data_IF_096109540478
#
_entry.id   IF_096109540478
#
_cell.length_a   1.000
_cell.length_b   1.000
_cell.length_c   1.000
_cell.angle_alpha   90.00
_cell.angle_beta   90.00
_cell.angle_gamma   90.00
#
_symmetry.space_group_name_H-M   'P 1'
#
loop_
_entity.id
_entity.type
_entity.pdbx_description
1 polymer ?
#
# COMPACT_ATOMS: atom_id res chain seq x y z
N UNK A 1 -0.68 7.80 -14.90
CA UNK A 1 -0.92 7.05 -13.45
C UNK A 1 -1.00 8.43 -12.38
N UNK A 2 -1.91 8.98 -12.32
CA UNK A 2 -2.29 9.92 -10.75
C UNK A 2 -3.19 8.87 -9.79
N UNK A 3 -2.35 8.58 -9.04
CA UNK A 3 -2.96 7.37 -7.73
C UNK A 3 -4.45 8.50 -7.15
N UNK A 4 -4.02 9.84 -7.22
CA UNK A 4 -5.02 10.92 -6.27
C UNK A 4 -6.62 10.55 -7.04
N UNK A 5 -6.84 9.96 -8.12
CA UNK A 5 -7.81 9.80 -8.98
C UNK A 5 -8.50 8.53 -8.18
N UNK A 6 -7.97 7.14 -7.38
CA UNK A 6 -8.14 6.21 -7.27
C UNK A 6 -7.97 5.67 -5.81
N UNK A 7 -7.03 6.38 -5.16
CA UNK A 7 -6.63 6.26 -3.64
C UNK A 7 -7.02 7.67 -2.95
N UNK A 8 -7.35 7.35 -1.99
CA UNK A 8 -7.74 5.48 -1.25
C UNK A 8 -8.98 4.73 -1.72
N UNK A 9 -8.74 3.43 -1.92
CA UNK A 9 -8.77 2.32 -2.11
C UNK A 9 -10.68 2.41 -1.30
N UNK A 10 -11.81 2.28 -2.13
CA UNK A 10 -13.07 1.46 -0.68
C UNK A 10 -12.96 0.05 -0.48
N UNK A 11 -11.98 -1.07 -0.80
CA UNK A 11 -12.04 -2.27 -0.71
C UNK A 11 -10.86 -2.61 -0.51
N UNK A 12 -11.00 -3.49 0.24
CA UNK A 12 -9.64 -4.45 1.09
C UNK A 12 -9.16 -5.09 -0.52
N UNK A 13 -7.48 -4.51 -0.68
CA UNK A 13 -6.67 -5.29 -1.90
C UNK A 13 -6.11 -6.33 -1.35
N UNK A 14 -5.84 -8.10 -2.05
CA UNK A 14 -5.06 -8.59 -1.41
C UNK A 14 -3.98 -8.71 -2.63
N UNK A 15 -2.77 -8.69 -2.21
CA UNK A 15 -1.73 -9.07 -3.39
C UNK A 15 -1.32 -10.61 -3.70
N UNK A 16 -2.33 -10.71 -4.84
CA UNK A 16 -1.98 -12.14 -5.26
C UNK A 16 -0.98 -12.68 -5.90
N UNK A 17 0.42 -11.35 -6.50
CA UNK A 17 1.47 -11.84 -7.07
C UNK A 17 2.28 -11.09 -6.57
N UNK A 18 3.55 -11.13 -6.56
CA UNK A 18 4.53 -10.62 -6.86
C UNK A 18 5.76 -11.15 -7.29
N UNK A 19 7.02 -10.65 -7.60
CA UNK A 19 7.43 -10.97 -8.77
C UNK A 19 9.39 -11.08 -7.97
N UNK A 20 9.36 -10.64 -6.36
CA UNK A 20 10.67 -11.02 -5.75
C UNK A 20 10.21 -11.73 -4.65
N UNK A 21 11.04 -12.79 -3.67
CA UNK A 21 10.44 -13.52 -2.76
C UNK A 21 10.93 -12.86 -1.63
N UNK A 22 11.73 -11.93 -1.44
CA UNK A 22 11.85 -11.47 -0.29
C UNK A 22 11.35 -9.55 0.11
N UNK A 23 10.57 -9.48 1.08
CA UNK A 23 9.99 -7.98 1.01
C UNK A 23 10.76 -7.65 2.59
N UNK A 24 11.20 -6.26 2.80
CA UNK A 24 12.47 -6.06 4.07
C UNK A 24 11.24 -5.95 5.01
N UNK A 25 9.90 -5.57 5.18
CA UNK A 25 8.91 -5.47 6.06
C UNK A 25 7.77 -6.64 6.45
N UNK A 26 7.67 -7.99 5.52
CA UNK A 26 6.94 -8.37 5.49
C UNK A 26 8.06 -10.11 5.53
N UNK A 27 8.91 -9.92 5.33
CA UNK A 27 10.37 -10.93 5.17
C UNK A 27 9.94 -11.51 4.02
N UNK A 28 10.45 -12.35 4.21
CA UNK A 28 10.15 -13.80 2.83
C UNK A 28 9.41 -14.06 2.34
N UNK A 29 8.68 -15.65 2.29
CA UNK A 29 7.73 -16.07 1.70
C UNK A 29 6.05 -15.45 2.43
N UNK A 30 6.06 -14.22 2.81
CA UNK A 30 4.90 -14.17 2.84
C UNK A 30 3.74 -13.92 2.41
N UNK A 31 2.67 -14.18 2.84
CA UNK A 31 1.76 -14.78 1.96
C UNK A 31 0.21 -13.91 2.62
N UNK A 32 -0.77 -14.09 1.99
CA UNK A 32 -1.73 -13.41 2.23
C UNK A 32 -2.06 -11.93 2.96
N UNK A 33 -0.76 -11.27 1.76
CA UNK A 33 -0.73 -9.54 2.05
C UNK A 33 -2.44 -9.00 1.48
N UNK A 34 -2.80 -8.24 2.72
CA UNK A 34 -4.16 -7.65 2.11
C UNK A 34 -4.15 -6.24 2.86
N UNK A 35 -4.65 -5.23 2.63
CA UNK A 35 -4.83 -3.92 3.19
C UNK A 35 -6.67 -3.69 2.60
N UNK A 36 -6.71 -2.93 3.79
CA UNK A 36 -7.84 -1.52 3.23
C UNK A 36 -9.02 -2.25 4.10
N UNK A 37 -10.39 -1.10 3.69
CA UNK A 37 -10.31 0.03 3.00
C UNK A 37 -9.91 0.79 4.22
N UNK A 38 -8.61 1.79 3.60
CA UNK A 38 -7.95 2.72 4.66
C UNK A 38 -8.46 3.84 5.08
N UNK A 39 -8.14 4.76 6.36
CA UNK A 39 -8.91 5.78 6.47
C UNK A 39 -8.68 6.93 5.70
N UNK A 40 -9.77 8.26 5.94
CA UNK A 40 -9.45 9.46 4.94
C UNK A 40 -8.41 9.77 4.31
N UNK A 41 -7.73 10.35 3.78
CA UNK A 41 -6.68 11.21 2.96
C UNK A 41 -6.42 12.41 3.68
N UNK A 42 -5.61 12.35 4.38
CA UNK A 42 -5.63 13.92 4.88
C UNK A 42 -4.48 14.52 4.20
N UNK A 43 -4.82 15.39 3.24
CA UNK A 43 -3.60 15.78 2.30
C UNK A 43 -3.17 14.90 1.54
N UNK A 44 -2.00 14.47 1.27
CA UNK A 44 -1.20 13.54 0.54
C UNK A 44 -1.06 12.12 1.30
N UNK A 45 -1.65 11.92 2.59
CA UNK A 45 -1.17 10.71 3.42
C UNK A 45 -2.41 10.57 4.18
N UNK A 46 -2.01 9.39 4.58
CA UNK A 46 -3.28 8.48 5.65
C UNK A 46 -2.16 6.93 6.03
N UNK A 47 -2.80 6.90 7.26
CA UNK A 47 -2.25 5.44 8.31
C UNK A 47 -3.41 4.52 7.80
N UNK A 48 -2.77 2.69 7.64
CA UNK A 48 -3.44 2.41 7.12
C UNK A 48 -2.59 1.15 7.68
N UNK A 49 -3.33 -0.19 8.62
CA UNK A 49 -2.60 -1.62 8.40
C UNK A 49 -2.74 -2.49 7.65
N UNK A 50 -1.46 -3.28 6.84
CA UNK A 50 -1.17 -4.56 6.40
C UNK A 50 -1.47 -5.49 7.12
N UNK A 51 -2.08 -6.13 6.88
CA UNK A 51 -2.12 -8.05 7.09
C UNK A 51 -1.54 -8.87 6.56
N UNK A 52 -0.66 -9.78 7.43
CA UNK A 52 -0.29 -10.76 6.08
C UNK A 52 0.09 -12.03 6.86
N UNK A 53 0.18 -13.26 6.76
CA UNK A 53 0.20 -14.78 7.46
C UNK A 53 -1.29 -14.80 8.15
N UNK A 54 -0.87 -15.27 9.38
CA UNK A 54 -1.86 -15.97 10.03
C UNK A 54 -2.05 -14.41 11.27
N UNK A 55 -1.10 -13.86 12.02
CA UNK A 55 -0.96 -12.40 12.79
C UNK A 55 0.08 -11.55 12.40
N UNK A 56 0.64 -11.45 11.39
CA UNK A 56 1.28 -10.42 10.62
C UNK A 56 0.67 -9.45 10.64
N UNK A 57 0.70 -8.28 11.51
CA UNK A 57 0.59 -7.13 11.01
C UNK A 57 1.18 -5.83 11.12
N UNK A 58 1.35 -4.72 9.97
CA UNK A 58 2.17 -3.49 10.04
C UNK A 58 1.51 -2.60 9.90
N UNK A 59 1.41 -1.25 10.61
CA UNK A 59 1.19 -0.16 10.40
C UNK A 59 1.86 0.71 9.85
N UNK A 60 1.23 1.56 8.90
CA UNK A 60 2.20 2.33 7.65
C UNK A 60 1.32 3.82 7.71
N UNK A 61 2.11 4.10 7.27
CA UNK A 61 1.62 5.68 6.68
C UNK A 61 1.88 5.89 5.12
N UNK A 62 1.10 5.68 4.24
CA UNK A 62 1.17 6.02 3.02
C UNK A 62 1.20 7.66 2.44
N UNK A 63 2.22 7.49 1.86
CA UNK A 63 2.43 9.21 1.50
C UNK A 63 2.23 9.27 -0.43
N UNK A 64 1.68 9.82 -0.94
CA UNK A 64 1.12 10.15 -2.76
C UNK A 64 2.31 10.85 -3.08
N UNK A 65 3.42 10.48 -3.90
CA UNK A 65 4.23 11.47 -4.49
C UNK A 65 4.65 11.14 -6.09
N UNK A 66 5.51 12.30 -6.48
CA UNK A 66 5.74 12.14 -7.64
C UNK A 66 6.88 11.43 -7.98
N UNK A 67 7.51 10.45 -8.89
CA UNK A 67 8.74 9.81 -9.10
C UNK A 67 9.15 10.78 -10.17
N UNK A 68 10.50 11.20 -10.13
CA UNK A 68 11.26 11.85 -11.22
C UNK A 68 10.63 12.09 -12.44
N UNK A 69 10.49 13.32 -13.19
CA UNK A 69 9.98 13.70 -14.36
C UNK A 69 8.42 13.71 -14.35
N UNK A 70 8.04 13.47 -13.05
CA UNK A 70 6.28 13.80 -13.22
C UNK A 70 5.86 14.53 -12.07
N UNK A 71 5.02 15.16 -12.71
CA UNK A 71 4.05 16.18 -11.58
C UNK A 71 2.78 15.70 -11.49
N UNK A 72 2.19 14.74 -11.61
CA UNK A 72 1.67 13.75 -11.22
C UNK A 72 1.51 12.70 -10.09
N UNK A 73 0.48 12.68 -9.02
CA UNK A 73 1.30 11.86 -7.91
C UNK A 73 1.54 10.17 -8.40
N UNK A 74 2.41 9.41 -8.43
CA UNK A 74 2.55 8.07 -9.11
C UNK A 74 2.89 7.26 -7.98
N UNK A 75 3.15 7.44 -7.20
CA UNK A 75 3.96 6.52 -6.19
C UNK A 75 3.49 6.77 -5.31
N UNK A 76 3.34 5.19 -3.95
CA UNK A 76 2.84 4.84 -3.22
C UNK A 76 4.14 4.99 -2.07
#
# INVERSE_FOLDING_TARGET
QDETTCFPFESTLHQIYRNFENDPYFGGDAKCVRTGPPGDLIGSSLNTTFAYGTEGLLDVTITLTSSPGYTAKNVI
#
